data_IF_078080431200
#
_entry.id   IF_078080431200
#
_cell.length_a   1.000
_cell.length_b   1.000
_cell.length_c   1.000
_cell.angle_alpha   90.00
_cell.angle_beta   90.00
_cell.angle_gamma   90.00
#
_symmetry.space_group_name_H-M   'P 1'
#
loop_
_entity.id
_entity.type
_entity.pdbx_description
1 polymer ?
#
# COMPACT_ATOMS: atom_id res chain seq x y z
N UNK A 1 9.84 -12.38 -13.30
CA UNK A 1 9.48 -10.44 -13.49
C UNK A 1 7.99 -10.25 -12.85
N UNK A 2 7.84 -10.14 -11.96
CA UNK A 2 6.86 -10.28 -11.14
C UNK A 2 5.93 -8.65 -11.24
N UNK A 3 5.35 -8.37 -12.81
CA UNK A 3 4.78 -7.59 -13.58
C UNK A 3 3.21 -7.02 -12.64
N UNK A 4 3.44 -7.43 -10.95
CA UNK A 4 1.94 -6.60 -10.34
C UNK A 4 1.98 -5.51 -9.69
N UNK A 5 3.08 -5.23 -9.25
CA UNK A 5 2.68 -3.68 -8.59
C UNK A 5 2.47 -2.99 -9.83
N UNK A 6 2.65 -3.03 -10.94
CA UNK A 6 2.18 -2.44 -11.80
C UNK A 6 0.58 -2.18 -12.41
N UNK A 7 -0.03 -3.55 -12.25
CA UNK A 7 -1.60 -3.53 -11.64
C UNK A 7 -2.56 -2.76 -10.84
N UNK A 8 -1.87 -2.12 -9.81
CA UNK A 8 -2.56 -1.50 -9.09
C UNK A 8 -3.51 -0.42 -9.94
N UNK A 9 -3.42 0.79 -10.96
CA UNK A 9 -4.34 1.08 -11.54
C UNK A 9 -4.01 2.61 -11.72
N UNK A 10 -2.94 2.91 -12.55
CA UNK A 10 -2.84 4.46 -12.78
C UNK A 10 -3.88 4.90 -13.99
N UNK A 11 -3.82 6.38 -14.20
CA UNK A 11 -5.01 6.87 -13.73
C UNK A 11 -5.81 7.81 -14.88
N UNK A 12 -6.78 8.15 -14.37
CA UNK A 12 -7.74 9.64 -15.46
C UNK A 12 -7.02 10.98 -15.21
N UNK A 13 -6.43 11.23 -16.00
CA UNK A 13 -5.40 12.09 -16.28
C UNK A 13 -6.68 13.22 -17.33
N UNK A 14 -7.95 12.64 -17.21
CA UNK A 14 -8.66 13.43 -17.57
C UNK A 14 -9.38 14.34 -16.60
N UNK A 15 -8.99 14.21 -15.18
CA UNK A 15 -8.89 15.55 -13.84
C UNK A 15 -8.04 16.62 -14.57
N UNK A 16 -7.25 16.47 -15.28
CA UNK A 16 -6.10 17.18 -15.54
C UNK A 16 -6.34 18.52 -16.08
N UNK A 17 -7.20 18.29 -16.77
CA UNK A 17 -7.80 19.05 -18.34
C UNK A 17 -9.42 19.25 -18.74
N UNK A 18 -9.76 19.00 -17.66
CA UNK A 18 -11.54 19.31 -17.89
C UNK A 18 -12.55 20.20 -17.05
N UNK A 19 -12.07 21.54 -17.25
CA UNK A 19 -12.99 22.41 -16.79
C UNK A 19 -14.26 22.60 -17.45
N UNK A 20 -15.22 22.63 -17.43
CA UNK A 20 -16.34 22.74 -17.46
C UNK A 20 -17.14 22.95 -16.66
N UNK A 21 -17.66 24.16 -15.76
CA UNK A 21 -18.34 24.75 -15.36
C UNK A 21 -20.01 24.00 -14.48
N UNK A 22 -20.21 24.72 -13.31
CA UNK A 22 -21.34 24.73 -12.73
C UNK A 22 -21.60 23.87 -11.52
N UNK A 23 -21.47 24.09 -10.29
CA UNK A 23 -23.01 24.34 -9.49
C UNK A 23 -23.22 22.59 -8.63
N UNK A 24 -22.89 22.02 -8.21
CA UNK A 24 -24.11 21.01 -7.38
C UNK A 24 -23.50 20.89 -5.92
N UNK A 25 -23.92 21.04 -4.75
CA UNK A 25 -23.25 20.08 -3.79
C UNK A 25 -23.45 18.37 -4.28
N UNK A 26 -22.11 18.18 -4.64
CA UNK A 26 -21.40 16.33 -4.60
C UNK A 26 -21.97 15.98 -3.53
N UNK A 27 -22.58 15.44 -3.02
CA UNK A 27 -22.76 14.44 -1.77
C UNK A 27 -21.61 13.12 -2.33
N UNK A 28 -20.37 13.72 -1.23
CA UNK A 28 -19.30 12.92 -1.27
C UNK A 28 -19.43 10.93 -1.22
N UNK A 29 -19.81 10.76 -2.16
CA UNK A 29 -19.88 9.47 -2.16
C UNK A 29 -18.70 8.68 -2.22
N UNK A 30 -18.08 8.82 -0.79
CA UNK A 30 -16.82 8.00 -0.29
C UNK A 30 -16.98 6.48 -0.75
N UNK A 31 -16.49 6.16 -1.72
CA UNK A 31 -16.44 4.84 -1.99
C UNK A 31 -15.99 4.07 -1.03
N UNK A 32 -16.05 3.54 0.43
CA UNK A 32 -15.99 2.88 1.28
C UNK A 32 -15.10 1.67 0.71
N UNK A 33 -13.45 1.78 0.60
CA UNK A 33 -12.31 1.36 0.25
C UNK A 33 -12.52 -0.36 0.83
N UNK A 34 -12.80 -1.16 0.32
CA UNK A 34 -13.50 -2.80 0.61
C UNK A 34 -12.22 -3.51 1.46
N UNK A 35 -10.96 -2.62 1.55
CA UNK A 35 -9.74 -3.30 2.26
C UNK A 35 -9.47 -2.94 3.93
N UNK A 36 -8.72 -3.98 4.70
CA UNK A 36 -8.59 -3.61 6.16
C UNK A 36 -7.27 -2.26 6.24
N UNK A 37 -7.62 -2.15 7.59
CA UNK A 37 -6.52 -0.93 7.76
C UNK A 37 -5.44 -1.57 8.72
N UNK A 38 -4.56 -1.42 8.76
CA UNK A 38 -3.00 -2.23 9.80
C UNK A 38 -2.94 -1.39 10.26
N UNK A 39 -2.29 -2.02 11.39
CA UNK A 39 -1.35 -0.85 12.41
C UNK A 39 0.39 -1.80 12.61
N UNK A 40 1.21 -1.26 11.48
CA UNK A 40 2.74 -2.03 12.02
C UNK A 40 3.13 -1.39 12.85
N UNK A 41 3.57 -2.29 14.20
CA UNK A 41 4.77 -1.48 15.06
C UNK A 41 5.95 -1.46 15.10
N UNK A 42 7.03 -0.64 15.86
CA UNK A 42 8.09 -1.01 15.49
C UNK A 42 9.08 -2.34 16.03
N UNK A 43 10.30 -2.61 16.19
CA UNK A 43 10.67 -4.40 16.48
C UNK A 43 12.11 -4.21 15.90
N UNK A 44 12.64 -3.27 15.84
CA UNK A 44 14.11 -3.37 15.33
C UNK A 44 14.33 -4.80 13.68
N UNK A 45 15.31 -5.61 14.43
CA UNK A 45 16.16 -7.09 13.58
C UNK A 45 14.27 -7.55 13.25
N UNK A 46 13.30 -8.13 14.54
CA UNK A 46 12.10 -8.48 14.17
C UNK A 46 11.03 -7.96 13.47
N UNK A 47 11.42 -6.47 13.24
CA UNK A 47 10.28 -5.94 12.17
C UNK A 47 10.04 -6.19 10.79
N UNK A 48 11.27 -7.05 10.78
CA UNK A 48 11.45 -7.89 9.19
C UNK A 48 10.34 -8.76 9.02
N UNK A 49 9.65 -9.46 10.22
CA UNK A 49 8.61 -10.37 10.22
C UNK A 49 7.27 -10.12 9.66
N UNK A 50 6.84 -8.22 9.65
CA UNK A 50 6.14 -7.78 8.63
C UNK A 50 5.67 -7.77 7.28
N UNK A 51 7.00 -8.42 7.13
CA UNK A 51 7.26 -8.44 5.10
C UNK A 51 6.35 -9.51 5.20
N UNK A 52 6.85 -11.01 6.22
CA UNK A 52 6.13 -12.38 5.77
C UNK A 52 4.56 -11.89 6.22
N UNK A 53 4.51 -11.37 7.62
CA UNK A 53 2.80 -10.61 7.31
C UNK A 53 2.29 -10.58 5.99
N UNK A 54 2.77 -9.46 5.79
CA UNK A 54 2.41 -8.41 4.46
C UNK A 54 1.92 -9.69 3.57
N UNK A 55 3.24 -10.08 2.82
CA UNK A 55 2.40 -11.63 1.88
C UNK A 55 1.57 -12.61 2.63
N UNK A 56 1.48 -13.05 3.74
CA UNK A 56 0.75 -13.55 3.57
C UNK A 56 -1.04 -13.39 3.45
N UNK A 57 -1.03 -12.28 4.18
CA UNK A 57 -2.27 -11.37 3.74
C UNK A 57 -2.76 -10.94 2.09
N UNK A 58 -1.48 -11.03 1.57
CA UNK A 58 -1.79 -10.84 -0.10
C UNK A 58 -1.76 -12.35 -0.67
N UNK A 59 -1.67 -13.68 -0.42
CA UNK A 59 -1.68 -14.74 -0.48
C UNK A 59 -2.99 -15.34 -0.13
N UNK A 60 -3.96 -14.71 1.37
CA UNK A 60 -4.60 -14.87 1.70
C UNK A 60 -5.99 -14.04 0.83
N UNK A 61 -5.80 -12.96 -0.03
CA UNK A 61 -6.36 -12.50 -1.34
C UNK A 61 -6.93 -11.02 -0.04
N UNK A 62 -6.21 -10.88 0.82
CA UNK A 62 -7.08 -9.62 1.95
C UNK A 62 -6.17 -8.78 1.30
N UNK A 63 -7.58 -7.72 0.92
CA UNK A 63 -7.10 -6.57 0.63
C UNK A 63 -6.42 -5.50 1.32
N UNK A 64 -5.41 -4.55 1.88
CA UNK A 64 -4.93 -3.71 3.02
C UNK A 64 -5.38 -2.35 2.31
N UNK A 65 -6.44 -1.69 2.75
CA UNK A 65 -6.91 -0.10 2.20
C UNK A 65 -6.14 1.04 2.93
N UNK A 66 -5.24 0.67 4.24
CA UNK A 66 -4.63 1.85 4.73
C UNK A 66 -3.39 0.97 5.64
N UNK A 67 -1.93 1.72 6.07
CA UNK A 67 -1.52 1.45 6.78
C UNK A 67 -1.45 2.26 7.74
N UNK A 68 -1.00 2.14 8.73
CA UNK A 68 -0.20 3.14 9.99
C UNK A 68 0.96 2.43 10.55
N UNK A 69 2.09 3.11 9.94
CA UNK A 69 2.95 2.25 10.80
C UNK A 69 4.22 3.25 11.72
N UNK A 70 5.06 2.56 12.72
CA UNK A 70 5.91 3.39 13.56
C UNK A 70 7.70 2.64 13.01
N UNK A 71 8.54 3.72 12.78
CA UNK A 71 9.95 2.98 12.90
C UNK A 71 10.15 2.19 11.60
N UNK A 72 10.71 0.76 11.54
CA UNK A 72 10.44 -0.60 10.33
C UNK A 72 9.18 -0.90 9.92
N UNK A 73 8.25 -0.46 10.75
CA UNK A 73 6.27 -0.82 10.69
C UNK A 73 6.38 -0.02 9.30
N UNK A 74 6.76 1.65 9.44
CA UNK A 74 6.50 2.60 8.48
C UNK A 74 7.35 2.36 7.37
N UNK A 75 8.76 1.58 7.25
CA UNK A 75 9.48 1.89 6.40
C UNK A 75 8.55 0.38 5.54
N UNK A 76 8.28 -0.41 6.26
CA UNK A 76 7.93 -1.61 4.99
C UNK A 76 6.50 -1.73 5.12
N UNK A 77 5.77 -1.16 6.31
CA UNK A 77 4.76 -0.95 5.08
C UNK A 77 4.30 0.68 4.16
N UNK A 78 5.53 1.18 4.19
CA UNK A 78 5.13 2.57 3.15
C UNK A 78 6.09 1.73 1.35
N UNK A 79 6.69 0.65 1.80
CA UNK A 79 7.44 0.00 0.72
C UNK A 79 6.48 -0.70 -0.24
N UNK A 80 5.65 -1.97 1.26
CA UNK A 80 4.33 -2.47 0.46
C UNK A 80 3.45 -1.68 -0.71
N UNK A 81 3.37 -0.31 0.08
CA UNK A 81 1.64 0.43 -0.40
C UNK A 81 2.65 1.16 -2.15
N UNK A 82 3.99 0.88 -1.47
CA UNK A 82 4.56 1.33 -3.16
C UNK A 82 4.94 0.49 -4.20
N UNK A 83 4.62 -0.73 -4.06
CA UNK A 83 4.84 -2.06 -4.33
C UNK A 83 6.20 -2.60 -4.65
N UNK A 84 7.12 -2.50 -3.71
CA UNK A 84 8.87 -2.50 -3.48
C UNK A 84 8.81 -3.02 -2.41
N UNK A 85 8.09 -4.15 -1.99
CA UNK A 85 7.72 -5.36 -0.97
C UNK A 85 8.84 -6.11 -1.07
N UNK A 86 9.76 -6.64 -2.47
CA UNK A 86 10.55 -7.80 -2.91
C UNK A 86 12.03 -7.37 -2.85
N UNK A 87 12.21 -5.51 -3.21
CA UNK A 87 13.42 -5.04 -3.04
C UNK A 87 13.71 -4.71 -1.66
N UNK A 88 12.55 -4.59 -0.84
CA UNK A 88 13.02 -4.61 0.55
C UNK A 88 13.27 -5.85 1.49
N UNK A 89 12.68 -6.99 1.16
CA UNK A 89 12.69 -8.45 1.57
C UNK A 89 14.76 -8.46 1.62
N UNK A 90 14.70 -8.53 0.14
CA UNK A 90 16.16 -8.67 -0.88
C UNK A 90 17.89 -8.08 -0.34
N UNK A 91 16.96 -6.82 0.44
CA UNK A 91 18.13 -6.06 0.92
C UNK A 91 17.81 -6.30 2.66
N UNK A 92 16.58 -6.51 2.95
CA UNK A 92 16.68 -7.52 4.44
C UNK A 92 17.34 -8.64 4.66
N UNK A 93 17.31 -9.61 3.72
CA UNK A 93 18.21 -11.07 3.39
C UNK A 93 19.95 -10.52 3.54
N UNK A 94 20.07 -9.39 2.92
CA UNK A 94 21.74 -8.95 2.32
C UNK A 94 21.82 -8.60 4.03
N UNK A 95 21.25 -8.55 4.59
CA UNK A 95 22.14 -7.84 6.42
C UNK A 95 22.75 -8.93 6.90
N UNK A 96 22.68 -10.11 6.70
CA UNK A 96 23.66 -11.57 7.75
C UNK A 96 24.26 -12.53 5.91
#
# INVERSE_FOLDING_TARGET
MLEWASLRNRPDVREANGLSSSGGASETNSQKKTGISLALGGGCARGWAHIGVLRALDEAGIEVSMIAGTSIGALVGGCYLAGKLDELEEFARSLT
#
